data_IF_330590926958
#
_entry.id   IF_330590926958
#
_cell.length_a   1.000
_cell.length_b   1.000
_cell.length_c   1.000
_cell.angle_alpha   90.00
_cell.angle_beta   90.00
_cell.angle_gamma   90.00
#
_symmetry.space_group_name_H-M   'P 1'
#
loop_
_entity.id
_entity.type
_entity.pdbx_description
1 polymer ?
#
# COMPACT_ATOMS: atom_id res chain seq x y z
N UNK A 1 2.92 26.16 22.30
CA UNK A 1 4.06 25.24 22.68
C UNK A 1 3.61 24.49 21.32
N UNK A 2 5.73 24.90 21.12
CA UNK A 2 5.59 25.34 19.68
C UNK A 2 7.04 23.80 19.33
N UNK A 3 7.55 22.64 20.53
CA UNK A 3 8.87 21.90 20.47
C UNK A 3 8.61 21.11 19.41
N UNK A 4 7.26 20.86 19.35
CA UNK A 4 6.92 19.69 18.90
C UNK A 4 6.16 20.19 17.03
N UNK A 5 6.55 21.56 16.62
CA UNK A 5 5.90 21.65 15.95
C UNK A 5 7.08 21.73 14.57
N UNK A 6 8.76 22.06 15.12
CA UNK A 6 9.42 22.34 14.47
C UNK A 6 10.15 20.48 14.49
N UNK A 7 9.99 20.34 13.26
CA UNK A 7 10.74 18.96 12.28
C UNK A 7 12.04 18.68 12.78
N UNK A 8 12.92 19.70 13.28
CA UNK A 8 14.19 18.68 13.74
C UNK A 8 14.07 18.22 14.95
N UNK A 9 13.19 19.30 16.17
CA UNK A 9 12.61 18.59 17.76
C UNK A 9 11.92 17.25 17.77
N UNK A 10 11.48 16.53 16.55
CA UNK A 10 10.55 15.74 16.04
C UNK A 10 11.96 14.53 16.44
N UNK A 11 12.13 15.21 15.12
CA UNK A 11 13.64 13.89 14.72
C UNK A 11 14.08 13.57 15.57
N UNK A 12 14.88 14.26 16.03
CA UNK A 12 15.88 14.02 17.60
C UNK A 12 15.28 13.35 18.51
N UNK A 13 14.03 13.57 19.20
CA UNK A 13 13.39 13.34 20.26
C UNK A 13 12.72 12.03 19.67
N UNK A 14 12.46 11.39 18.58
CA UNK A 14 11.82 9.93 17.94
C UNK A 14 13.47 9.14 18.27
N UNK A 15 14.45 9.95 18.00
CA UNK A 15 15.69 9.23 17.87
C UNK A 15 16.09 9.15 19.43
N UNK A 16 15.41 10.04 20.21
CA UNK A 16 15.85 9.97 21.74
C UNK A 16 15.20 8.69 22.54
N UNK A 17 14.21 8.86 21.80
CA UNK A 17 13.09 7.80 22.47
C UNK A 17 13.46 6.35 22.06
N UNK A 18 13.49 5.90 21.05
CA UNK A 18 14.30 5.00 20.49
C UNK A 18 15.39 4.06 21.17
N UNK A 19 16.32 4.66 21.42
CA UNK A 19 17.36 4.59 22.26
C UNK A 19 17.18 4.47 23.14
N UNK A 20 16.38 5.09 24.17
CA UNK A 20 15.49 5.08 26.02
C UNK A 20 14.76 3.74 25.81
N UNK A 21 14.11 3.40 24.47
CA UNK A 21 13.18 1.98 24.66
C UNK A 21 14.24 0.70 24.42
N UNK A 22 15.32 1.03 24.39
CA UNK A 22 16.00 0.13 23.67
C UNK A 22 16.61 -0.50 24.81
N UNK A 23 17.15 0.58 25.82
CA UNK A 23 17.92 0.49 26.99
C UNK A 23 17.30 0.05 28.15
N UNK A 24 15.53 0.08 27.92
CA UNK A 24 14.67 -0.13 28.49
C UNK A 24 14.69 -2.07 29.33
N UNK A 25 14.32 -2.27 30.43
CA UNK A 25 14.50 -3.73 30.74
C UNK A 25 13.09 -4.21 30.58
N UNK A 26 12.51 -5.01 29.57
CA UNK A 26 11.23 -5.27 29.53
C UNK A 26 11.10 -6.88 29.56
N UNK A 27 9.89 -7.05 30.22
CA UNK A 27 10.03 -9.07 30.24
C UNK A 27 9.86 -9.22 29.37
N UNK A 28 10.86 -11.07 29.80
CA UNK A 28 11.01 -11.53 28.40
C UNK A 28 9.83 -12.59 27.57
N UNK A 29 8.71 -12.23 28.32
CA UNK A 29 7.64 -12.64 27.62
C UNK A 29 7.41 -11.82 26.48
N UNK A 30 7.31 -10.39 26.37
CA UNK A 30 7.23 -9.56 25.99
C UNK A 30 7.97 -9.03 24.55
N UNK A 31 7.54 -9.08 23.27
CA UNK A 31 8.19 -8.24 22.02
C UNK A 31 7.61 -7.11 21.87
N UNK A 32 9.30 -6.42 21.96
CA UNK A 32 8.56 -5.00 21.38
C UNK A 32 9.07 -4.58 20.23
N UNK A 33 8.55 -3.65 19.36
CA UNK A 33 8.54 -3.08 18.13
C UNK A 33 8.87 -1.70 18.19
N UNK A 34 10.50 -1.21 17.44
CA UNK A 34 10.56 0.07 17.51
C UNK A 34 10.80 0.79 16.19
N UNK A 35 10.48 1.81 15.63
CA UNK A 35 10.30 2.64 14.67
C UNK A 35 11.96 3.07 15.00
N UNK A 36 12.71 3.38 14.12
CA UNK A 36 14.05 4.06 14.35
C UNK A 36 14.46 4.64 13.03
N UNK A 37 13.86 5.86 12.71
CA UNK A 37 14.24 6.34 11.17
C UNK A 37 13.15 5.36 10.15
N UNK A 38 13.91 5.06 8.96
CA UNK A 38 13.36 4.02 8.02
C UNK A 38 13.43 2.89 8.73
N UNK A 39 13.71 2.08 9.79
CA UNK A 39 13.78 0.71 10.01
C UNK A 39 13.05 0.40 11.26
N UNK A 40 12.77 -0.94 11.09
CA UNK A 40 11.79 -1.43 12.19
C UNK A 40 12.86 -2.79 12.94
N UNK A 41 12.84 -2.09 14.69
CA UNK A 41 13.64 -2.89 15.35
C UNK A 41 12.78 -3.47 16.15
N UNK A 42 13.26 -4.70 16.50
CA UNK A 42 12.84 -6.09 17.23
C UNK A 42 13.62 -6.16 18.61
N UNK A 43 12.56 -5.78 19.73
CA UNK A 43 13.48 -6.06 21.30
C UNK A 43 12.52 -7.48 22.14
N UNK A 44 13.10 -8.83 21.75
CA UNK A 44 12.73 -9.78 22.64
C UNK A 44 13.16 -11.12 21.62
N UNK A 45 12.08 -12.66 21.58
CA UNK A 45 12.17 -13.16 20.54
C UNK A 45 11.32 -13.46 19.34
N UNK A 46 10.85 -12.17 19.49
CA UNK A 46 10.30 -11.54 18.19
C UNK A 46 10.91 -12.07 16.59
N UNK A 47 10.08 -12.00 15.50
CA UNK A 47 10.91 -12.35 14.27
C UNK A 47 10.59 -10.85 13.74
N UNK A 48 12.06 -10.04 13.18
CA UNK A 48 12.26 -9.27 12.61
C UNK A 48 11.24 -8.86 11.47
N UNK A 49 10.70 -7.41 11.37
CA UNK A 49 10.07 -7.09 10.13
C UNK A 49 10.57 -6.25 9.47
N UNK A 50 10.05 -6.08 7.89
CA UNK A 50 10.89 -5.05 7.08
C UNK A 50 10.25 -3.44 7.42
N UNK A 51 11.29 -2.65 6.84
CA UNK A 51 11.09 -1.45 6.59
C UNK A 51 9.46 -0.93 5.85
N UNK A 52 9.16 -0.34 6.14
CA UNK A 52 7.61 0.22 5.56
C UNK A 52 7.91 1.97 4.32
N UNK A 53 7.46 1.83 3.61
CA UNK A 53 7.81 3.16 2.75
C UNK A 53 6.61 3.80 2.95
N UNK A 54 7.09 4.81 2.52
CA UNK A 54 6.02 6.67 3.11
C UNK A 54 4.52 6.71 2.43
N UNK A 55 4.66 5.94 1.26
CA UNK A 55 3.57 5.77 0.51
C UNK A 55 2.74 4.89 1.46
N UNK A 56 2.95 3.61 2.08
CA UNK A 56 2.17 2.98 2.98
C UNK A 56 2.04 3.39 4.16
N UNK A 57 2.68 4.83 4.66
CA UNK A 57 2.44 5.47 5.50
C UNK A 57 0.81 5.97 5.23
N UNK A 58 1.22 6.92 4.40
CA UNK A 58 -0.11 8.28 4.08
C UNK A 58 -0.56 7.18 3.73
N UNK A 59 -1.08 6.09 2.75
CA UNK A 59 -2.57 5.00 2.94
C UNK A 59 -2.91 4.48 4.34
N UNK A 60 -1.86 3.96 5.22
CA UNK A 60 -2.14 3.84 6.48
C UNK A 60 -3.02 4.64 7.60
N UNK A 61 -2.84 5.97 7.30
CA UNK A 61 -3.40 7.28 7.95
C UNK A 61 -4.77 7.18 7.94
N UNK A 62 -5.25 7.11 6.64
CA UNK A 62 -6.93 6.94 5.68
C UNK A 62 -7.10 5.44 6.87
N UNK A 63 -6.55 4.72 6.55
CA UNK A 63 -6.79 2.72 7.05
C UNK A 63 -7.56 3.29 9.11
N UNK A 64 -6.38 4.37 9.56
CA UNK A 64 -6.38 4.05 11.14
C UNK A 64 -7.63 4.98 11.32
N UNK A 65 -7.65 6.20 10.61
CA UNK A 65 -8.81 6.76 10.99
C UNK A 65 -9.98 6.25 10.72
N UNK A 66 -10.27 5.21 9.66
CA UNK A 66 -11.86 4.71 9.90
C UNK A 66 -11.90 3.40 10.61
N UNK A 67 -10.72 2.61 10.98
CA UNK A 67 -10.59 1.85 12.11
C UNK A 67 -11.30 2.32 13.47
N UNK A 68 -10.78 3.74 13.57
CA UNK A 68 -10.78 4.36 15.14
C UNK A 68 -12.34 4.87 14.94
N UNK A 69 -13.06 4.76 13.88
CA UNK A 69 -14.55 5.30 13.38
C UNK A 69 -15.05 3.98 13.99
N UNK A 70 -14.18 2.62 13.79
CA UNK A 70 -15.23 1.86 13.59
C UNK A 70 -15.17 0.66 14.96
N UNK A 71 -14.24 0.63 15.26
CA UNK A 71 -14.00 -0.38 16.58
C UNK A 71 -14.22 -1.62 16.28
N UNK A 72 -12.99 -2.36 15.82
CA UNK A 72 -13.02 -4.06 16.01
C UNK A 72 -12.08 -3.72 14.50
N UNK A 73 -11.19 -4.98 14.85
CA UNK A 73 -10.12 -5.00 13.78
C UNK A 73 -10.77 -5.84 12.44
N UNK A 74 -11.53 -5.85 12.12
CA UNK A 74 -11.97 -6.61 11.16
C UNK A 74 -11.07 -6.34 9.41
N UNK A 75 -11.02 -7.66 9.07
CA UNK A 75 -10.73 -7.90 7.68
C UNK A 75 -11.18 -7.09 6.41
N UNK A 76 -10.92 -6.10 5.70
CA UNK A 76 -11.61 -5.78 4.52
C UNK A 76 -11.23 -6.68 3.57
N UNK A 77 -12.40 -6.94 2.71
CA UNK A 77 -12.27 -7.49 1.38
C UNK A 77 -12.65 -6.41 0.44
N UNK A 78 -12.59 -6.68 -0.66
CA UNK A 78 -12.40 -5.45 -2.26
C UNK A 78 -14.18 -5.65 -1.81
N UNK A 79 -15.06 -6.53 -1.77
CA UNK A 79 -16.50 -6.14 -1.51
C UNK A 79 -16.88 -5.23 -0.45
N UNK A 80 -16.11 -5.41 0.78
CA UNK A 80 -16.81 -4.67 1.92
C UNK A 80 -16.97 -3.11 1.36
N UNK A 81 -17.94 -2.14 1.78
CA UNK A 81 -18.11 -0.91 1.84
C UNK A 81 -16.81 -0.16 2.03
N UNK A 82 -16.45 0.23 2.87
CA UNK A 82 -15.55 0.91 3.93
C UNK A 82 -13.82 0.24 2.70
N UNK A 83 -13.73 -0.69 2.46
CA UNK A 83 -12.77 -0.73 1.72
C UNK A 83 -13.46 -0.05 -0.18
N UNK A 84 -14.26 -0.36 -0.53
CA UNK A 84 -14.80 0.73 -1.84
C UNK A 84 -14.24 2.37 -1.58
N UNK A 85 -14.46 2.84 -0.40
CA UNK A 85 -14.65 4.33 0.38
C UNK A 85 -12.79 4.61 0.50
N UNK A 86 -11.94 3.18 0.64
CA UNK A 86 -10.67 3.87 0.28
C UNK A 86 -10.14 3.36 -0.93
N UNK A 87 -10.49 2.89 -1.99
CA UNK A 87 -10.29 2.97 -3.45
C UNK A 87 -10.50 4.54 -3.69
N UNK A 88 -11.96 4.55 -3.37
CA UNK A 88 -12.25 5.83 -4.30
C UNK A 88 -11.35 6.77 -3.78
N UNK A 89 -11.48 6.97 -2.32
CA UNK A 89 -10.08 8.59 -1.83
C UNK A 89 -8.94 8.17 -2.53
N UNK A 90 -8.30 6.81 -2.40
CA UNK A 90 -6.95 6.78 -3.01
C UNK A 90 -7.02 7.30 -4.85
N UNK A 91 -8.18 7.08 -5.21
CA UNK A 91 -8.35 7.66 -6.65
C UNK A 91 -8.05 9.14 -6.49
N UNK A 92 -8.95 9.51 -5.84
CA UNK A 92 -8.82 11.02 -5.54
C UNK A 92 -7.27 11.98 -5.13
N UNK A 93 -6.67 10.94 -4.37
CA UNK A 93 -5.03 11.48 -3.74
C UNK A 93 -4.06 11.00 -4.71
N UNK A 94 -4.55 10.29 -5.83
CA UNK A 94 -3.47 10.37 -7.52
C UNK A 94 -4.69 11.46 -8.40
N UNK A 95 -5.34 11.69 -8.98
CA UNK A 95 -6.44 12.45 -9.13
C UNK A 95 -7.45 12.87 -8.57
N UNK A 96 -7.38 14.10 -8.28
CA UNK A 96 -8.56 15.00 -7.71
C UNK A 96 -9.84 15.28 -8.97
N UNK A 97 -9.73 15.11 -9.94
CA UNK A 97 -10.84 15.46 -11.14
C UNK A 97 -11.20 14.16 -11.75
N UNK A 98 -10.48 13.22 -11.14
CA UNK A 98 -11.28 11.26 -11.84
C UNK A 98 -12.45 11.65 -11.09
N UNK A 99 -13.69 10.81 -11.92
CA UNK A 99 -15.02 10.57 -10.99
C UNK A 99 -14.98 9.19 -10.90
N UNK A 100 -13.64 8.24 -11.41
CA UNK A 100 -13.41 7.07 -11.41
C UNK A 100 -13.91 6.91 -9.57
N UNK A 101 -14.21 4.98 -9.17
CA UNK A 101 -14.11 5.28 -7.59
C UNK A 101 -13.10 3.85 -7.66
N UNK A 102 -13.01 2.93 -9.07
CA UNK A 102 -12.25 1.86 -8.86
C UNK A 102 -10.85 2.12 -9.56
N UNK A 103 -10.34 1.86 -8.30
CA UNK A 103 -8.56 2.14 -8.17
C UNK A 103 -7.71 1.24 -10.15
N UNK A 104 -7.94 0.58 -10.45
CA UNK A 104 -7.81 -0.23 -11.08
C UNK A 104 -8.51 0.70 -12.34
N UNK A 105 -9.23 1.12 -12.54
CA UNK A 105 -10.24 2.01 -13.70
C UNK A 105 -9.36 3.14 -13.74
N UNK A 106 -8.83 3.94 -12.91
CA UNK A 106 -8.37 4.91 -12.81
C UNK A 106 -6.58 4.61 -12.69
N UNK A 107 -5.88 3.81 -12.47
CA UNK A 107 -4.97 3.42 -12.89
C UNK A 107 -4.84 3.25 -14.87
N UNK A 108 -6.02 2.50 -14.78
CA UNK A 108 -5.75 2.36 -16.76
C UNK A 108 -6.15 3.65 -17.45
N UNK A 109 -6.79 4.56 -17.02
CA UNK A 109 -7.36 5.78 -17.46
C UNK A 109 -5.66 6.82 -17.29
N UNK A 110 -5.40 6.81 -16.22
CA UNK A 110 -4.10 7.88 -16.07
C UNK A 110 -2.48 7.34 -16.63
N UNK A 111 -2.59 5.53 -16.81
CA UNK A 111 -1.58 4.81 -17.61
C UNK A 111 -2.09 5.66 -19.22
N UNK A 112 -2.86 4.75 -19.60
CA UNK A 112 -3.63 4.89 -20.92
C UNK A 112 -3.89 6.48 -21.41
N UNK A 113 -4.53 7.86 -20.77
CA UNK A 113 -5.10 8.41 -21.59
C UNK A 113 -3.96 9.71 -20.97
N UNK A 114 -3.71 10.12 -20.04
CA UNK A 114 -3.04 10.84 -18.89
C UNK A 114 -1.09 10.47 -19.09
N UNK A 115 -0.71 9.91 -19.50
CA UNK A 115 0.04 9.34 -20.29
C UNK A 115 1.80 9.33 -18.96
N UNK A 116 0.90 9.13 -17.91
CA UNK A 116 1.86 9.19 -16.68
C UNK A 116 2.63 8.28 -16.46
N UNK A 117 3.91 8.82 -16.02
CA UNK A 117 5.21 7.43 -15.67
C UNK A 117 4.73 6.62 -14.19
N UNK A 118 4.98 5.33 -14.48
CA UNK A 118 4.51 4.49 -13.51
C UNK A 118 4.92 4.61 -12.00
N UNK A 119 5.35 5.61 -11.35
CA UNK A 119 5.58 6.05 -10.13
C UNK A 119 4.46 7.13 -9.98
N UNK A 120 4.11 7.36 -10.73
CA UNK A 120 2.95 8.27 -10.53
C UNK A 120 1.39 7.71 -10.86
N UNK A 121 1.41 6.41 -10.48
CA UNK A 121 0.05 5.74 -10.69
C UNK A 121 -0.89 4.86 -9.26
N UNK A 122 -1.46 5.08 -9.11
CA UNK A 122 -2.24 4.76 -7.94
C UNK A 122 -1.86 2.88 -7.75
N UNK A 123 -2.19 2.87 -6.67
CA UNK A 123 -1.63 1.15 -6.52
C UNK A 123 -2.73 0.34 -7.07
N UNK A 124 -2.40 -0.68 -7.61
CA UNK A 124 -3.41 -1.63 -7.95
C UNK A 124 -4.43 -2.26 -6.95
N UNK A 125 -5.62 -2.38 -7.06
CA UNK A 125 -6.65 -2.55 -6.05
C UNK A 125 -6.13 -3.87 -5.06
N UNK A 126 -5.50 -4.66 -5.78
CA UNK A 126 -4.79 -6.14 -5.09
C UNK A 126 -3.56 -5.50 -3.80
N UNK A 127 -2.45 -4.58 -4.45
CA UNK A 127 -1.81 -3.96 -3.78
C UNK A 127 -2.23 -2.83 -2.56
N UNK A 128 -3.58 -2.33 -2.94
CA UNK A 128 -3.85 -1.20 -1.81
C UNK A 128 -5.07 -2.59 -0.72
N UNK A 129 -4.92 -3.49 -1.39
CA UNK A 129 -5.68 -4.44 -0.37
C UNK A 129 -4.64 -5.10 1.03
N UNK A 130 -3.98 -6.01 0.22
CA UNK A 130 -2.41 -6.16 1.04
C UNK A 130 -2.20 -5.22 2.10
N UNK A 131 -1.95 -4.31 1.64
CA UNK A 131 -1.33 -2.42 2.34
C UNK A 131 -3.04 -2.45 3.44
N UNK A 132 -3.72 -2.21 3.04
CA UNK A 132 -5.43 -2.42 4.10
C UNK A 132 -5.23 -3.23 5.43
N UNK A 133 -4.44 -4.93 4.61
CA UNK A 133 -4.68 -5.81 5.67
C UNK A 133 -3.23 -5.29 6.97
N UNK A 134 -2.24 -5.03 6.31
CA UNK A 134 -0.97 -4.48 7.11
C UNK A 134 -1.39 -3.74 7.98
N UNK A 135 -2.67 -2.31 7.30
CA UNK A 135 -2.83 -0.81 8.53
C UNK A 135 -3.98 -1.80 9.31
N UNK A 136 -4.85 -2.38 9.20
CA UNK A 136 -5.48 -3.15 10.07
C UNK A 136 -5.07 -3.81 11.63
N UNK A 137 -4.03 -4.65 11.09
CA UNK A 137 -2.98 -5.38 11.86
C UNK A 137 -2.41 -4.52 12.62
N UNK A 138 -1.68 -3.50 12.22
CA UNK A 138 -0.94 -2.08 13.30
C UNK A 138 -2.17 -1.68 14.10
N UNK A 139 -3.00 -1.19 13.90
CA UNK A 139 -4.36 -0.48 14.05
C UNK A 139 -4.89 -1.35 15.52
N UNK A 140 -5.33 -2.46 15.13
CA UNK A 140 -5.68 -3.82 16.24
C UNK A 140 -4.57 -3.80 17.43
N UNK A 141 -3.40 -3.82 16.99
CA UNK A 141 -1.99 -3.81 17.95
C UNK A 141 -1.90 -2.30 19.17
N UNK A 142 -2.35 -1.54 18.35
CA UNK A 142 -2.46 -0.23 19.03
C UNK A 142 -3.46 0.28 20.18
N UNK A 143 -4.78 -0.45 19.28
CA UNK A 143 -5.89 0.11 20.04
C UNK A 143 -6.15 -0.84 21.71
N UNK A 144 -5.89 -2.29 21.23
CA UNK A 144 -5.39 -3.44 22.38
C UNK A 144 -4.59 -2.80 23.35
N UNK A 145 -3.28 -1.36 22.97
CA UNK A 145 -2.64 -1.17 24.21
C UNK A 145 -3.04 -0.99 25.75
N UNK A 146 -4.31 -1.27 25.60
CA UNK A 146 -4.59 -0.65 27.31
C UNK A 146 -5.11 -2.11 27.62
N UNK A 147 -5.20 -3.03 26.97
CA UNK A 147 -5.46 -4.65 27.78
C UNK A 147 -4.10 -5.35 27.94
N UNK A 148 -4.07 -6.13 28.77
CA UNK A 148 -3.17 -6.31 30.04
C UNK A 148 -2.31 -7.56 29.72
N UNK A 149 -3.22 -8.40 28.71
CA UNK A 149 -3.29 -9.36 28.10
C UNK A 149 -3.46 -10.42 26.53
N UNK A 150 -3.13 -9.07 25.56
CA UNK A 150 -3.83 -9.30 24.48
C UNK A 150 -2.84 -9.63 23.64
N UNK A 151 -3.19 -10.93 22.98
CA UNK A 151 -3.06 -11.76 22.44
C UNK A 151 -2.60 -11.58 21.10
N UNK A 152 -1.56 -10.96 20.49
CA UNK A 152 -1.37 -10.27 19.30
C UNK A 152 -1.69 -11.36 18.21
N UNK A 153 -2.60 -11.40 17.06
CA UNK A 153 -2.53 -12.68 15.93
C UNK A 153 -1.56 -12.58 14.80
N UNK A 154 -1.87 -13.77 14.52
CA UNK A 154 -0.45 -14.11 13.83
C UNK A 154 -0.27 -12.95 12.60
N UNK A 155 0.68 -12.44 12.13
CA UNK A 155 0.89 -11.56 11.19
C UNK A 155 0.58 -12.29 9.73
N UNK A 156 0.54 -13.15 9.68
CA UNK A 156 0.96 -14.09 7.92
C UNK A 156 -1.01 -14.15 7.47
N UNK A 157 -1.82 -13.51 8.66
CA UNK A 157 -3.57 -13.35 8.09
C UNK A 157 -3.78 -12.01 7.88
N UNK A 158 -2.63 -10.89 8.33
CA UNK A 158 -2.56 -9.43 7.17
C UNK A 158 -1.44 -9.51 6.47
N UNK A 159 -1.21 -9.93 5.23
CA UNK A 159 -0.19 -9.70 4.23
C UNK A 159 1.09 -10.01 4.47
N UNK A 160 1.22 -11.04 5.85
CA UNK A 160 2.88 -11.29 5.84
C UNK A 160 2.92 -12.53 5.30
N UNK A 161 4.53 -12.97 5.18
CA UNK A 161 4.90 -14.02 5.05
C UNK A 161 6.22 -14.58 5.60
N UNK A 162 6.38 -16.01 5.61
CA UNK A 162 8.07 -16.01 6.64
C UNK A 162 8.58 -16.53 5.20
N UNK A 163 9.88 -16.05 5.45
CA UNK A 163 10.82 -16.30 4.29
C UNK A 163 12.21 -16.13 5.23
N UNK A 164 13.10 -16.96 5.22
CA UNK A 164 14.29 -17.64 5.99
C UNK A 164 14.05 -17.08 7.83
N UNK A 165 12.81 -17.28 8.25
CA UNK A 165 12.65 -17.12 9.37
C UNK A 165 12.41 -15.10 9.73
N UNK A 166 12.66 -14.81 8.78
CA UNK A 166 11.87 -13.22 8.63
C UNK A 166 10.70 -12.71 8.11
N UNK A 167 9.70 -11.85 8.89
CA UNK A 167 8.49 -11.72 8.39
C UNK A 167 8.93 -11.00 7.09
N UNK A 168 7.97 -10.97 6.16
CA UNK A 168 8.54 -9.97 5.11
C UNK A 168 7.12 -9.80 4.33
N UNK A 169 6.40 -8.64 3.94
CA UNK A 169 5.12 -8.05 3.73
C UNK A 169 5.01 -9.03 2.12
N UNK A 170 3.62 -9.06 2.26
CA UNK A 170 2.89 -9.52 0.78
C UNK A 170 2.32 -8.12 -0.08
N UNK A 171 3.48 -8.19 -1.07
CA UNK A 171 2.94 -6.61 -1.76
C UNK A 171 2.05 -6.89 -2.72
N UNK A 172 1.63 -7.73 -3.33
CA UNK A 172 0.65 -8.17 -4.34
C UNK A 172 0.71 -10.11 -4.71
N UNK A 173 -0.34 -10.24 -4.46
CA UNK A 173 -0.91 -11.82 -4.59
C UNK A 173 -1.15 -11.81 -6.47
N UNK A 174 -1.01 -11.20 -7.03
CA UNK A 174 -0.88 -10.97 -8.27
C UNK A 174 0.65 -11.18 -9.17
N UNK A 175 0.01 -12.02 -10.18
CA UNK A 175 2.04 -11.75 -10.96
C UNK A 175 1.56 -10.86 -11.71
N UNK A 176 3.01 -9.95 -11.55
CA UNK A 176 3.08 -8.96 -11.92
C UNK A 176 3.42 -9.18 -13.80
N UNK A 177 2.58 -8.22 -14.20
CA UNK A 177 3.20 -7.88 -16.14
C UNK A 177 4.53 -8.20 -16.58
N UNK A 178 4.62 -9.28 -17.40
CA UNK A 178 6.23 -9.51 -17.52
C UNK A 178 6.39 -8.37 -19.02
N UNK A 179 7.72 -8.25 -18.72
CA UNK A 179 8.82 -7.19 -19.79
C UNK A 179 8.13 -7.45 -20.96
N UNK A 180 7.17 -8.39 -21.49
CA UNK A 180 7.22 -8.93 -23.27
C UNK A 180 5.58 -8.89 -23.21
N UNK A 181 5.02 -8.31 -22.25
CA UNK A 181 2.96 -8.25 -22.47
C UNK A 181 2.72 -7.19 -23.70
N UNK A 182 2.45 -8.80 -24.40
CA UNK A 182 1.53 -7.94 -25.95
C UNK A 182 0.49 -6.94 -26.27
N UNK A 183 0.12 -7.01 -24.52
CA UNK A 183 -1.18 -6.09 -24.48
C UNK A 183 -0.60 -4.48 -24.16
N UNK A 184 0.59 -3.80 -24.07
CA UNK A 184 1.56 -3.00 -23.66
C UNK A 184 1.74 -2.33 -25.52
N UNK A 185 1.41 -3.08 -26.53
CA UNK A 185 2.33 -2.63 -27.78
C UNK A 185 0.51 -1.77 -28.26
N UNK A 186 1.11 -0.45 -28.52
CA UNK A 186 0.20 0.82 -29.36
C UNK A 186 0.95 1.21 -30.56
N UNK A 187 0.13 1.45 -31.17
CA UNK A 187 0.58 1.92 -32.20
C UNK A 187 -0.13 4.08 -32.41
N UNK A 188 0.61 4.58 -33.51
CA UNK A 188 0.43 5.91 -33.52
C UNK A 188 -0.41 6.35 -34.50
N UNK A 189 -1.33 5.23 -35.54
CA UNK A 189 -1.79 5.43 -36.81
C UNK A 189 -2.80 6.27 -36.67
N UNK A 190 -2.38 7.59 -37.82
CA UNK A 190 -3.71 8.71 -38.09
C UNK A 190 -5.19 8.16 -38.72
N UNK A 191 -4.70 7.08 -39.33
CA UNK A 191 -6.11 6.90 -40.46
C UNK A 191 -6.53 5.29 -39.99
N UNK A 192 -7.29 4.77 -40.33
CA UNK A 192 -7.84 3.30 -40.10
C UNK A 192 -6.76 2.18 -40.04
N UNK A 193 -6.67 1.38 -39.13
CA UNK A 193 -5.95 0.05 -38.47
C UNK A 193 -5.73 -0.58 -39.06
N UNK A 194 -5.91 -0.70 -40.38
CA UNK A 194 -5.71 -2.42 -41.17
C UNK A 194 -4.25 -2.81 -41.37
N UNK A 195 -2.92 -1.76 -41.46
CA UNK A 195 -2.10 -2.43 -41.15
C UNK A 195 -1.24 -1.71 -39.97
N UNK A 196 -1.61 -2.20 -39.05
CA UNK A 196 -0.94 -1.22 -38.10
C UNK A 196 0.29 -1.98 -36.91
N UNK A 197 1.21 -1.57 -36.25
CA UNK A 197 1.68 -2.35 -35.20
C UNK A 197 1.29 -3.33 -34.08
N UNK A 198 0.22 -3.02 -34.29
CA UNK A 198 -1.03 -4.06 -32.86
C UNK A 198 -1.56 -5.16 -33.59
N UNK A 199 -1.93 -4.74 -35.06
CA UNK A 199 -2.44 -6.09 -35.65
C UNK A 199 -1.21 -6.65 -36.19
N UNK A 200 0.05 -6.28 -36.37
CA UNK A 200 1.58 -7.09 -36.67
C UNK A 200 1.57 -7.97 -36.01
N UNK A 201 1.39 -7.52 -34.51
CA UNK A 201 1.29 -8.15 -33.20
C UNK A 201 -0.04 -9.07 -32.95
N UNK A 202 -0.94 -9.25 -33.77
CA UNK A 202 -1.78 -10.52 -33.69
C UNK A 202 -2.66 -9.46 -32.13
N UNK A 203 -2.53 -8.28 -31.80
CA UNK A 203 -3.78 -7.70 -30.83
C UNK A 203 -4.50 -6.38 -31.26
N UNK A 204 -5.08 -6.22 -30.51
CA UNK A 204 -6.44 -5.38 -30.60
C UNK A 204 -5.84 -4.18 -30.16
N UNK A 205 -6.08 -2.91 -31.64
CA UNK A 205 -5.76 -1.32 -30.83
C UNK A 205 -6.66 -1.21 -29.02
N UNK A 206 -5.49 -1.11 -28.26
CA UNK A 206 -5.99 -0.75 -27.17
C UNK A 206 -6.04 0.37 -26.61
N UNK A 207 -6.46 1.03 -25.91
CA UNK A 207 -6.57 2.70 -25.74
C UNK A 207 -4.91 3.15 -25.26
N UNK A 208 -3.69 2.56 -25.22
CA UNK A 208 -2.77 2.83 -25.35
C UNK A 208 -2.66 3.23 -26.66
N UNK A 209 -3.16 3.09 -27.96
CA UNK A 209 -3.12 3.88 -29.30
C UNK A 209 -3.85 5.26 -29.33
N UNK A 210 -3.15 5.75 -30.34
CA UNK A 210 -3.44 7.35 -31.03
C UNK A 210 -4.48 6.96 -31.67
N UNK A 211 -5.05 5.64 -32.23
CA UNK A 211 -5.70 5.78 -33.13
C UNK A 211 -6.83 5.98 -32.80
N UNK A 212 -8.14 6.19 -33.77
CA UNK A 212 -9.22 6.77 -33.55
C UNK A 212 -10.39 5.29 -33.84
N UNK A 213 -9.59 4.10 -33.97
CA UNK A 213 -10.49 2.97 -33.82
C UNK A 213 -9.95 1.91 -32.44
N UNK A 214 -10.11 2.43 -31.65
CA UNK A 214 -10.42 1.88 -30.13
C UNK A 214 -11.68 1.50 -30.37
N UNK A 215 -11.93 0.35 -30.82
CA UNK A 215 -12.86 -0.39 -30.69
C UNK A 215 -13.42 -1.01 -28.98
#
# INVERSE_FOLDING_TARGET
>A
MDFLRDPTNKEELFSFLTVKIRESNWPPAKTIYVTSGETVETIGAGTRMQNCNHEEADTRIVVHAMHAVEQGAKLLDVADEHFKKLESLTVILYDRTSPLSSINEARRELFCQKNRTMDKLPPTSDALQQHVRRAVYQAGIWTTSRQTQYVVPSPQDFAWTKVSGSWVPVWMTVVGVSRECRELIKCCCKRECSVCKCVKANVECSPLCKCKYIK
#
